data_IF_890210433859
#
_entry.id   IF_890210433859
#
_cell.length_a   1.000
_cell.length_b   1.000
_cell.length_c   1.000
_cell.angle_alpha   90.00
_cell.angle_beta   90.00
_cell.angle_gamma   90.00
#
_symmetry.space_group_name_H-M   'P 1'
#
loop_
_entity.id
_entity.type
_entity.pdbx_description
1 polymer ?
#
# COMPACT_ATOMS: atom_id res chain seq x y z
N UNK A 1 -41.84 -4.83 -69.24
CA UNK A 1 -42.47 -3.59 -68.31
C UNK A 1 -42.37 -3.90 -67.28
N UNK A 2 -41.65 -3.92 -66.41
CA UNK A 2 -41.14 -4.72 -65.08
C UNK A 2 -42.03 -5.24 -63.68
N UNK A 3 -41.75 -6.03 -63.49
CA UNK A 3 -41.45 -6.09 -62.00
C UNK A 3 -41.18 -7.43 -61.10
N UNK A 4 -40.45 -7.34 -61.23
CA UNK A 4 -39.06 -8.49 -60.04
C UNK A 4 -39.28 -8.29 -58.79
N UNK A 5 -39.58 -9.52 -58.31
CA UNK A 5 -39.80 -10.00 -56.79
C UNK A 5 -38.72 -9.53 -56.16
N UNK A 6 -38.90 -9.33 -54.50
CA UNK A 6 -37.99 -9.63 -53.68
C UNK A 6 -38.44 -9.81 -52.28
N UNK A 7 -38.20 -11.15 -51.60
CA UNK A 7 -38.46 -11.41 -50.55
C UNK A 7 -37.45 -11.24 -49.82
N UNK A 8 -37.28 -10.09 -48.50
CA UNK A 8 -35.73 -9.83 -47.97
C UNK A 8 -35.60 -10.86 -46.40
N UNK A 9 -35.20 -12.02 -46.82
CA UNK A 9 -34.85 -12.92 -45.78
C UNK A 9 -33.66 -11.42 -44.56
N UNK A 10 -33.87 -11.42 -43.50
CA UNK A 10 -32.76 -11.27 -42.32
C UNK A 10 -31.43 -12.04 -42.42
N UNK A 11 -30.27 -11.92 -42.43
CA UNK A 11 -29.50 -12.63 -41.56
C UNK A 11 -28.91 -11.65 -40.82
N UNK A 12 -28.77 -12.55 -39.19
CA UNK A 12 -28.25 -12.26 -38.38
C UNK A 12 -26.66 -13.01 -38.27
N UNK A 13 -25.70 -11.83 -38.79
CA UNK A 13 -24.00 -12.92 -37.82
C UNK A 13 -23.67 -12.43 -36.66
N UNK A 14 -23.58 -13.11 -35.62
CA UNK A 14 -23.33 -13.19 -34.36
C UNK A 14 -21.46 -13.07 -34.61
N UNK A 15 -20.80 -12.14 -34.18
CA UNK A 15 -18.85 -12.83 -33.96
C UNK A 15 -18.55 -12.88 -32.44
N UNK A 16 -18.36 -14.51 -32.84
CA UNK A 16 -18.14 -14.34 -31.35
C UNK A 16 -16.60 -13.89 -31.04
N UNK A 17 -16.21 -12.88 -30.43
CA UNK A 17 -14.76 -13.01 -29.93
C UNK A 17 -14.37 -13.95 -29.32
N UNK A 18 -13.55 -14.85 -29.85
CA UNK A 18 -12.49 -15.41 -29.35
C UNK A 18 -11.75 -14.85 -28.23
N UNK A 19 -11.86 -15.11 -26.79
CA UNK A 19 -10.99 -15.05 -25.36
C UNK A 19 -10.14 -15.93 -26.07
N UNK A 20 -8.90 -15.60 -25.13
CA UNK A 20 -7.66 -16.53 -25.98
C UNK A 20 -7.64 -17.22 -24.24
N UNK A 21 -7.13 -18.53 -23.97
CA UNK A 21 -7.38 -19.85 -22.98
C UNK A 21 -6.62 -19.46 -22.42
N UNK A 22 -6.69 -19.74 -21.20
CA UNK A 22 -6.25 -19.55 -19.37
C UNK A 22 -4.43 -19.56 -19.35
N UNK A 23 -4.06 -20.05 -20.36
CA UNK A 23 -2.77 -20.59 -20.19
C UNK A 23 -2.04 -19.69 -20.75
N UNK A 24 -2.05 -18.92 -22.39
CA UNK A 24 -1.29 -18.18 -22.61
C UNK A 24 -1.78 -16.49 -21.45
N UNK A 25 -2.83 -16.02 -20.97
CA UNK A 25 -2.79 -15.14 -20.13
C UNK A 25 -1.80 -15.11 -19.45
N UNK A 26 -1.41 -16.83 -18.61
CA UNK A 26 -0.82 -16.81 -17.59
C UNK A 26 0.95 -16.51 -17.99
N UNK A 27 1.30 -16.95 -19.30
CA UNK A 27 2.26 -17.32 -19.77
C UNK A 27 2.70 -15.41 -20.55
N UNK A 28 2.04 -14.23 -20.92
CA UNK A 28 2.28 -13.24 -21.12
C UNK A 28 2.15 -12.57 -19.82
N UNK A 29 1.68 -12.96 -18.79
CA UNK A 29 1.37 -12.07 -17.67
C UNK A 29 2.77 -12.66 -16.66
N UNK A 30 3.24 -13.86 -16.96
CA UNK A 30 4.96 -14.14 -16.75
C UNK A 30 6.18 -13.41 -17.18
N UNK A 31 6.33 -13.61 -18.26
CA UNK A 31 6.59 -12.76 -19.46
C UNK A 31 6.85 -11.24 -19.23
N UNK A 32 5.68 -10.39 -18.69
CA UNK A 32 5.77 -9.12 -18.21
C UNK A 32 6.74 -9.26 -16.68
N UNK A 33 7.09 -10.15 -16.39
CA UNK A 33 7.21 -10.48 -14.89
C UNK A 33 9.23 -10.37 -14.95
N UNK A 34 9.73 -10.60 -16.20
CA UNK A 34 11.24 -11.06 -16.88
C UNK A 34 12.15 -10.28 -17.01
N UNK A 35 11.32 -9.11 -17.28
CA UNK A 35 12.32 -7.67 -17.66
C UNK A 35 11.94 -6.53 -16.35
N UNK A 36 12.97 -5.87 -15.88
CA UNK A 36 12.69 -5.14 -14.56
C UNK A 36 11.49 -4.47 -15.07
N UNK A 37 10.61 -4.47 -13.80
CA UNK A 37 9.07 -4.65 -14.22
C UNK A 37 8.63 -3.19 -14.08
N UNK A 38 7.65 -2.69 -15.07
CA UNK A 38 6.66 -1.16 -15.08
C UNK A 38 6.37 -1.36 -13.06
N UNK A 39 5.93 -0.19 -13.24
CA UNK A 39 5.40 -0.16 -11.48
C UNK A 39 3.94 -0.79 -11.98
N UNK A 40 3.99 -1.54 -10.14
CA UNK A 40 2.16 -1.66 -10.51
C UNK A 40 1.30 -0.31 -10.20
N UNK A 41 0.06 -0.14 -10.65
CA UNK A 41 -0.57 1.77 -10.98
C UNK A 41 -1.32 1.34 -9.75
N UNK A 42 -1.61 1.38 -8.53
CA UNK A 42 -2.79 1.65 -7.41
C UNK A 42 -3.04 3.11 -7.96
N UNK A 43 -4.32 3.13 -6.90
CA UNK A 43 -5.68 4.91 -6.79
C UNK A 43 -5.65 5.52 -5.49
N UNK A 44 -4.86 4.44 -4.17
CA UNK A 44 -4.93 5.01 -3.19
C UNK A 44 -3.25 4.79 -2.35
N UNK A 45 -2.27 4.13 -2.96
CA UNK A 45 -1.33 3.53 -2.24
C UNK A 45 0.12 3.70 -3.11
N UNK A 46 1.37 4.47 -2.77
CA UNK A 46 2.55 4.11 -3.53
C UNK A 46 3.39 3.74 -2.23
N UNK A 47 4.45 2.68 -3.15
CA UNK A 47 5.35 2.58 -2.29
C UNK A 47 6.12 1.07 -2.92
N UNK A 48 6.70 0.08 -2.23
CA UNK A 48 7.26 -0.87 -2.02
C UNK A 48 6.64 -2.56 -1.55
N UNK A 49 7.16 -3.54 -2.56
CA UNK A 49 5.98 -4.12 -1.86
C UNK A 49 7.19 -5.75 -2.50
N UNK A 50 7.44 -6.42 -1.46
CA UNK A 50 8.09 -7.99 -1.38
C UNK A 50 6.74 -8.77 -1.35
N UNK A 51 6.74 -10.18 -1.95
CA UNK A 51 6.29 -11.15 -2.05
C UNK A 51 7.24 -12.42 -1.87
N UNK A 52 6.39 -13.08 -0.87
CA UNK A 52 6.98 -14.04 -0.17
C UNK A 52 7.10 -14.92 -1.49
N UNK A 53 9.03 -15.93 -1.66
CA UNK A 53 8.84 -16.81 -2.71
C UNK A 53 9.04 -18.12 -1.94
N UNK A 54 9.67 -18.48 -0.99
CA UNK A 54 9.41 -19.92 -0.21
C UNK A 54 9.84 -20.13 0.84
N UNK A 55 9.99 -19.20 2.07
CA UNK A 55 9.79 -18.98 3.17
C UNK A 55 9.12 -17.79 3.11
N UNK A 56 7.90 -17.62 4.63
CA UNK A 56 7.80 -16.91 5.22
C UNK A 56 8.18 -16.05 5.61
N UNK A 57 7.67 -14.44 5.01
CA UNK A 57 8.12 -13.69 6.38
C UNK A 57 7.61 -13.43 7.80
N UNK A 58 8.67 -13.21 8.42
CA UNK A 58 7.82 -13.15 9.86
C UNK A 58 7.85 -12.07 10.81
N UNK A 59 8.90 -11.12 10.19
CA UNK A 59 8.77 -9.44 10.52
C UNK A 59 8.89 -8.38 9.30
N UNK A 60 8.42 -6.94 9.61
CA UNK A 60 8.63 -6.48 8.39
C UNK A 60 9.29 -4.94 9.49
N UNK A 61 9.54 -3.93 9.23
CA UNK A 61 10.43 -2.54 10.04
C UNK A 61 10.24 -1.53 8.96
N UNK A 62 10.00 0.07 8.90
CA UNK A 62 10.34 0.50 8.45
C UNK A 62 10.65 1.98 9.79
N UNK A 63 11.85 2.33 9.22
CA UNK A 63 12.10 3.65 9.61
C UNK A 63 12.42 4.64 8.56
N UNK A 64 11.90 6.30 8.90
CA UNK A 64 11.68 7.66 8.49
C UNK A 64 11.39 8.51 9.37
N UNK A 65 12.22 9.67 9.06
CA UNK A 65 11.41 10.90 9.63
C UNK A 65 10.18 11.18 9.15
N UNK A 66 9.81 11.78 9.74
CA UNK A 66 7.86 12.67 9.95
C UNK A 66 8.31 13.46 8.47
N UNK A 67 7.60 13.79 7.36
CA UNK A 67 7.95 14.65 6.25
C UNK A 67 7.58 15.97 6.90
N UNK A 68 7.78 17.02 6.17
CA UNK A 68 6.76 18.60 6.39
C UNK A 68 5.61 18.00 5.31
N UNK A 69 4.74 18.06 6.28
CA UNK A 69 3.39 18.14 4.98
C UNK A 69 2.23 19.16 5.25
N UNK A 70 1.79 19.32 4.32
CA UNK A 70 0.64 20.46 4.28
C UNK A 70 -0.79 20.09 2.78
N UNK A 71 -1.83 21.48 3.52
CA UNK A 71 -2.72 20.81 2.11
C UNK A 71 -2.04 21.06 0.82
N UNK A 72 -2.45 20.60 -0.30
CA UNK A 72 -1.76 21.05 -1.55
C UNK A 72 -1.69 21.95 -1.99
N UNK A 73 -1.19 23.45 -2.48
CA UNK A 73 -0.86 24.37 -3.20
C UNK A 73 -2.65 24.64 -4.14
N UNK A 74 -3.46 25.28 -3.97
CA UNK A 74 -4.77 26.08 -4.34
C UNK A 74 -5.98 25.23 -3.59
N UNK A 75 -5.85 24.11 -3.31
CA UNK A 75 -6.46 23.44 -2.28
C UNK A 75 -7.78 24.09 -1.23
N UNK A 76 -8.26 23.80 -0.67
CA UNK A 76 -9.07 24.10 0.24
C UNK A 76 -8.18 23.27 1.86
N UNK A 77 -7.98 24.11 2.47
CA UNK A 77 -7.52 23.95 3.57
C UNK A 77 -8.97 23.61 4.43
N UNK A 78 -10.10 23.97 4.50
CA UNK A 78 -11.06 23.33 5.18
C UNK A 78 -11.63 22.16 5.04
N UNK A 79 -11.18 21.22 3.89
CA UNK A 79 -11.15 19.85 3.75
C UNK A 79 -10.67 19.15 4.40
N UNK A 80 -10.51 17.42 4.53
CA UNK A 80 -9.56 16.68 4.91
C UNK A 80 -8.76 16.18 3.89
N UNK A 81 -7.72 16.17 4.65
CA UNK A 81 -6.47 15.91 3.53
C UNK A 81 -5.65 14.72 4.27
N UNK A 82 -5.38 13.55 4.37
CA UNK A 82 -4.33 12.31 4.84
C UNK A 82 -3.37 11.71 3.95
N UNK A 83 -2.30 11.12 4.81
CA UNK A 83 -1.47 10.22 4.25
C UNK A 83 -1.25 9.38 5.25
N UNK A 84 -1.13 7.93 5.35
CA UNK A 84 -0.80 7.08 6.42
C UNK A 84 0.62 6.25 5.67
N UNK A 85 1.88 6.45 6.39
CA UNK A 85 2.76 6.18 6.19
C UNK A 85 2.87 4.30 7.38
N UNK A 86 2.76 3.63 6.37
CA UNK A 86 2.76 2.35 6.93
C UNK A 86 3.53 1.28 6.56
N UNK A 87 4.18 0.29 7.40
CA UNK A 87 4.64 -0.95 7.12
C UNK A 87 3.15 -1.87 7.27
N UNK A 88 3.30 -2.40 6.21
CA UNK A 88 2.61 -4.18 5.90
C UNK A 88 2.95 -5.85 6.02
N UNK A 89 2.25 -6.14 6.51
CA UNK A 89 2.23 -7.56 6.41
C UNK A 89 1.35 -8.72 6.09
N UNK A 90 0.72 -9.01 5.24
CA UNK A 90 0.25 -9.70 4.57
C UNK A 90 -1.25 -9.56 4.52
N UNK A 91 -1.43 -8.28 4.27
CA UNK A 91 -3.17 -7.41 3.99
C UNK A 91 -3.39 -7.25 2.94
N UNK A 92 -2.87 -8.24 1.72
CA UNK A 92 -3.30 -7.91 0.16
C UNK A 92 -3.53 -9.45 -0.08
N UNK A 93 -2.63 -10.19 0.45
CA UNK A 93 -2.42 -11.39 -0.51
C UNK A 93 -2.89 -12.65 0.51
N UNK A 94 -3.26 -12.63 1.68
CA UNK A 94 -3.65 -13.16 2.76
C UNK A 94 -5.06 -12.66 3.01
N UNK A 95 -5.81 -13.45 4.01
CA UNK A 95 -6.90 -13.35 4.37
C UNK A 95 -6.76 -12.36 5.74
N UNK A 96 -5.75 -13.11 6.53
CA UNK A 96 -5.41 -12.43 7.88
C UNK A 96 -3.81 -11.30 7.29
N UNK A 97 -3.90 -10.28 8.18
CA UNK A 97 -2.42 -9.57 7.75
C UNK A 97 -2.63 -8.14 9.05
N UNK A 98 -1.61 -7.92 8.80
CA UNK A 98 -1.65 -6.34 9.73
C UNK A 98 -0.86 -5.27 9.27
N UNK A 99 -1.49 -4.02 9.41
CA UNK A 99 -1.11 -2.93 8.43
C UNK A 99 -0.54 -1.88 9.89
N UNK A 100 0.80 -1.31 10.10
CA UNK A 100 0.88 -0.79 11.53
C UNK A 100 1.52 0.81 10.96
N UNK A 101 1.61 1.92 10.91
CA UNK A 101 2.57 2.83 11.36
C UNK A 101 1.61 3.95 11.49
N UNK A 102 1.92 5.29 11.07
CA UNK A 102 1.37 6.58 10.97
C UNK A 102 0.84 7.17 10.34
N UNK A 103 -0.53 7.86 10.75
CA UNK A 103 -1.60 8.81 10.16
C UNK A 103 -1.60 10.13 10.05
N UNK A 104 -0.86 10.93 9.03
CA UNK A 104 -1.05 12.34 9.09
C UNK A 104 -1.97 13.10 8.04
N UNK A 105 -1.86 13.93 8.81
CA UNK A 105 -3.27 15.04 8.14
C UNK A 105 -4.06 16.38 8.36
N UNK A 106 -4.45 17.06 7.78
CA UNK A 106 -4.90 18.26 7.67
C UNK A 106 -6.92 18.13 8.11
N UNK A 107 -7.20 18.45 8.99
CA UNK A 107 -8.40 18.83 8.72
C UNK A 107 -8.91 20.41 9.14
N UNK A 108 -9.94 20.72 8.56
CA UNK A 108 -10.42 22.10 8.89
C UNK A 108 -8.77 22.95 9.15
N UNK A 109 -8.08 22.86 8.48
CA UNK A 109 -6.75 23.68 8.68
C UNK A 109 -5.88 23.15 9.65
N UNK A 110 -6.28 22.24 10.67
CA UNK A 110 -5.95 22.00 11.62
C UNK A 110 -5.34 20.60 11.38
N UNK A 111 -3.85 20.26 11.55
CA UNK A 111 -2.70 19.19 11.01
C UNK A 111 -3.23 18.27 12.67
N UNK A 112 -2.80 16.65 12.48
CA UNK A 112 -2.62 16.10 13.13
C UNK A 112 -1.55 14.66 12.93
N UNK A 113 -1.01 14.25 13.75
CA UNK A 113 -0.26 12.69 13.73
C UNK A 113 -0.99 11.44 14.51
N UNK A 114 -1.06 10.90 13.99
CA UNK A 114 -1.74 9.39 14.77
C UNK A 114 -1.05 8.38 14.49
N UNK A 115 -0.78 7.70 15.54
CA UNK A 115 0.02 5.86 15.61
C UNK A 115 -1.18 5.41 15.52
N UNK A 116 -0.90 4.77 14.33
CA UNK A 116 -2.31 3.65 14.16
C UNK A 116 -1.99 2.12 13.48
N UNK A 117 -2.72 1.42 13.76
CA UNK A 117 -2.57 0.01 13.42
C UNK A 117 -3.81 -0.79 12.51
N UNK A 118 -4.09 -1.64 11.96
CA UNK A 118 -5.60 -2.17 11.32
C UNK A 118 -4.75 -3.69 11.47
N UNK A 119 -5.99 -4.68 11.83
CA UNK A 119 -5.52 -6.29 11.39
C UNK A 119 -6.95 -6.61 10.81
N UNK A 120 -6.82 -7.62 9.84
CA UNK A 120 -7.64 -8.36 9.01
C UNK A 120 -8.05 -9.55 10.04
N UNK A 121 -8.92 -10.24 9.42
CA UNK A 121 -10.15 -9.54 8.32
C UNK A 121 -10.70 -8.44 9.30
N UNK A 122 -10.92 -8.04 10.41
CA UNK A 122 -12.28 -7.03 11.13
C UNK A 122 -11.69 -5.96 9.87
N UNK A 123 -10.23 -5.35 9.49
CA UNK A 123 -10.02 -4.33 8.96
C UNK A 123 -10.64 -3.09 9.93
N UNK A 124 -10.99 -3.04 11.03
CA UNK A 124 -10.78 -1.73 12.23
C UNK A 124 -9.44 -1.19 12.34
N UNK A 125 -9.58 0.09 11.94
CA UNK A 125 -8.01 0.69 12.11
C UNK A 125 -8.49 1.43 13.60
N UNK A 126 -7.34 0.86 14.32
CA UNK A 126 -6.85 1.29 16.16
C UNK A 126 -5.87 2.41 16.67
N UNK A 127 -6.27 2.76 17.55
CA UNK A 127 -4.47 4.00 17.71
C UNK A 127 -3.85 2.81 18.84
N UNK A 128 -2.84 3.73 18.49
CA UNK A 128 -1.42 3.18 19.47
C UNK A 128 -1.69 4.34 20.68
N UNK A 129 -1.32 3.66 21.96
CA UNK A 129 -1.57 4.26 23.12
C UNK A 129 0.00 5.36 22.99
N UNK A 130 -0.27 6.64 23.66
CA UNK A 130 0.66 7.33 24.19
C UNK A 130 2.11 7.25 23.37
N UNK A 131 1.99 7.95 22.22
CA UNK A 131 3.64 8.50 21.39
C UNK A 131 2.77 9.70 21.74
N UNK A 132 3.80 10.80 21.13
CA UNK A 132 3.96 12.14 20.60
C UNK A 132 4.56 11.92 19.35
N UNK A 133 4.12 12.79 18.29
CA UNK A 133 4.77 13.18 16.97
C UNK A 133 4.95 14.56 16.74
N UNK A 134 5.95 14.82 16.19
CA UNK A 134 5.91 16.15 15.30
C UNK A 134 6.78 16.03 13.96
N UNK A 135 6.21 16.85 12.83
CA UNK A 135 7.03 16.62 11.59
C UNK A 135 8.75 16.56 11.97
N UNK A 136 9.38 16.06 11.49
CA UNK A 136 10.73 15.84 11.62
C UNK A 136 11.12 14.73 12.58
N UNK A 137 10.50 14.42 13.52
CA UNK A 137 10.90 13.39 14.27
C UNK A 137 11.11 11.76 13.44
N UNK A 138 11.86 11.44 13.81
CA UNK A 138 12.74 10.24 13.21
C UNK A 138 11.59 8.64 14.13
N UNK A 139 11.13 7.95 13.67
CA UNK A 139 10.51 7.00 13.66
C UNK A 139 10.42 5.89 13.15
N UNK A 140 10.24 4.71 14.06
CA UNK A 140 10.34 3.15 13.61
C UNK A 140 9.13 2.81 14.36
N UNK A 141 8.96 2.00 12.79
CA UNK A 141 7.51 0.92 13.37
C UNK A 141 7.81 -0.25 12.54
N UNK A 142 7.31 -1.42 13.15
CA UNK A 142 7.93 -2.93 13.34
C UNK A 142 6.20 -3.78 13.56
N UNK A 143 6.27 -4.71 12.87
CA UNK A 143 5.28 -5.76 13.54
C UNK A 143 6.33 -6.91 13.24
N UNK A 144 5.63 -7.98 14.29
CA UNK A 144 6.72 -9.04 13.94
C UNK A 144 5.65 -10.10 14.70
N UNK A 145 5.42 -11.19 14.13
CA UNK A 145 5.01 -12.54 14.06
C UNK A 145 5.70 -13.06 15.54
N UNK A 146 4.37 -13.58 16.46
CA UNK A 146 5.33 -13.79 17.93
C UNK A 146 4.42 -15.32 17.87
N UNK A 147 3.84 -16.19 17.10
CA UNK A 147 3.22 -17.55 16.71
C UNK A 147 2.64 -17.00 15.48
N UNK A 148 2.00 -18.17 15.51
CA UNK A 148 0.85 -18.86 13.92
C UNK A 148 -0.11 -17.82 14.24
N UNK A 149 -0.45 -17.38 15.15
CA UNK A 149 -1.71 -16.45 15.32
C UNK A 149 -2.09 -15.24 16.44
N UNK A 150 -0.46 -14.98 16.82
CA UNK A 150 -0.27 -14.07 17.02
C UNK A 150 0.61 -12.63 16.57
N UNK A 151 0.64 -11.83 16.86
CA UNK A 151 1.68 -10.56 16.44
C UNK A 151 2.31 -9.63 16.88
N UNK A 152 3.23 -8.62 17.24
CA UNK A 152 2.91 -7.47 17.78
C UNK A 152 3.56 -6.63 16.34
N UNK A 153 2.81 -5.06 17.21
CA UNK A 153 3.40 -4.10 16.24
C UNK A 153 3.66 -2.83 17.32
N UNK A 154 5.43 -2.34 17.05
CA UNK A 154 5.68 -1.71 17.78
C UNK A 154 6.32 -0.39 17.42
N UNK A 155 5.57 0.82 17.49
CA UNK A 155 6.09 2.00 17.40
C UNK A 155 6.76 2.91 18.10
N UNK A 156 7.98 3.26 17.54
CA UNK A 156 8.85 4.32 18.58
C UNK A 156 9.33 5.68 17.84
N UNK A 157 9.04 6.46 18.53
CA UNK A 157 9.69 7.73 17.74
C UNK A 157 10.70 7.91 18.97
N UNK A 158 12.34 7.84 17.84
CA UNK A 158 13.18 8.04 18.26
C UNK A 158 13.75 8.99 18.96
N UNK A 159 13.04 9.70 18.01
CA UNK A 159 13.10 11.39 18.64
C UNK A 159 13.30 12.12 20.60
N UNK A 160 12.11 10.84 20.73
CA UNK A 160 11.53 11.27 22.12
C UNK A 160 11.78 10.04 22.92
N UNK A 161 12.34 8.94 22.80
CA UNK A 161 12.56 8.11 22.83
C UNK A 161 11.03 7.30 23.61
N UNK A 162 10.44 7.93 23.22
CA UNK A 162 8.93 7.13 23.40
C UNK A 162 8.71 6.02 22.63
N UNK A 163 7.70 5.03 23.06
CA UNK A 163 7.83 3.73 22.33
C UNK A 163 6.24 3.33 22.95
N UNK A 164 5.89 2.13 22.38
CA UNK A 164 4.18 2.07 22.12
C UNK A 164 4.62 0.45 21.58
N UNK A 165 3.72 -0.12 22.26
CA UNK A 165 3.75 -1.77 21.80
C UNK A 165 2.49 -2.58 22.25
N UNK A 166 1.64 -3.39 20.87
CA UNK A 166 0.52 -3.47 20.81
C UNK A 166 0.60 -4.84 20.79
N UNK A 167 -0.34 -6.21 21.12
CA UNK A 167 -0.16 -7.14 21.20
C UNK A 167 -1.50 -7.80 19.99
N UNK A 168 -1.18 -8.24 18.90
CA UNK A 168 -2.67 -8.24 18.22
C UNK A 168 -2.33 -10.01 17.97
N UNK A 169 -3.93 -9.98 18.67
CA UNK A 169 -4.53 -11.10 17.72
C UNK A 169 -4.71 -11.42 16.65
N UNK A 170 -4.33 -12.72 15.46
CA UNK A 170 -4.64 -12.36 14.13
C UNK A 170 -5.56 -14.24 14.07
N UNK A 171 -5.75 -14.33 12.72
CA UNK A 171 -5.52 -15.70 12.04
C UNK A 171 -4.49 -15.73 11.96
N UNK A 172 -4.03 -17.05 10.84
CA UNK A 172 -2.72 -17.79 10.63
C UNK A 172 -2.41 -17.00 9.50
N UNK A 173 -1.93 -15.65 9.42
CA UNK A 173 -0.72 -15.25 8.14
C UNK A 173 -0.42 -16.13 7.39
N UNK A 174 -0.77 -16.73 6.16
CA UNK A 174 -0.62 -17.28 4.90
C UNK A 174 0.98 -17.04 4.30
N UNK A 175 1.16 -18.46 4.05
CA UNK A 175 2.50 -18.49 3.72
C UNK A 175 3.28 -17.48 2.38
N UNK A 176 2.19 -17.12 1.79
CA UNK A 176 2.52 -15.99 0.75
C UNK A 176 2.29 -14.64 0.80
N UNK A 177 2.24 -14.44 2.24
CA UNK A 177 2.22 -13.25 2.84
C UNK A 177 3.47 -12.50 2.21
N UNK A 178 2.96 -10.81 1.89
CA UNK A 178 3.49 -9.81 1.19
C UNK A 178 4.73 -9.14 2.26
N UNK A 179 5.72 -8.27 2.37
CA UNK A 179 5.48 -7.39 3.23
C UNK A 179 5.75 -6.00 2.35
N UNK A 180 5.38 -4.75 2.77
CA UNK A 180 5.25 -3.48 1.74
C UNK A 180 5.96 -2.13 3.17
N UNK A 181 6.21 -1.42 2.12
CA UNK A 181 6.74 -0.05 2.75
C UNK A 181 5.90 1.13 2.27
N UNK A 182 4.33 1.79 2.65
CA UNK A 182 4.10 2.41 1.70
C UNK A 182 3.23 3.67 2.23
N UNK A 183 2.91 4.58 1.29
CA UNK A 183 1.72 5.60 1.81
C UNK A 183 0.94 5.48 1.45
N UNK A 184 -0.45 5.90 1.92
CA UNK A 184 -1.64 5.17 1.60
C UNK A 184 -2.47 6.36 1.90
N UNK A 185 -3.83 6.36 0.85
CA UNK A 185 -4.61 7.23 1.59
C UNK A 185 -6.14 6.19 1.94
N UNK A 186 -7.01 6.86 2.67
CA UNK A 186 -8.40 6.70 3.14
C UNK A 186 -9.70 6.13 1.66
N UNK A 187 -10.82 5.72 2.23
CA UNK A 187 -11.56 6.36 1.48
C UNK A 187 -12.71 6.19 2.63
N UNK A 188 -13.47 7.68 2.17
CA UNK A 188 -14.44 7.99 3.39
C UNK A 188 -15.72 7.17 3.05
N UNK A 189 -16.61 7.42 4.05
CA UNK A 189 -17.97 7.11 4.00
C UNK A 189 -18.83 7.31 3.19
N UNK A 190 -18.48 8.00 1.53
CA UNK A 190 -19.29 8.13 0.46
C UNK A 190 -18.65 7.45 -0.78
N UNK A 191 -17.47 6.49 -0.55
CA UNK A 191 -17.01 5.83 -1.21
C UNK A 191 -15.78 6.64 -2.37
N UNK A 192 -15.39 8.13 -1.83
CA UNK A 192 -14.87 8.55 -2.12
C UNK A 192 -12.84 8.76 -1.52
N UNK A 193 -12.13 8.91 -2.48
CA UNK A 193 -10.65 8.64 -2.19
C UNK A 193 -10.61 10.25 -1.25
N UNK A 194 -10.30 10.04 0.38
CA UNK A 194 -9.78 11.65 0.52
C UNK A 194 -8.43 11.71 0.18
N UNK A 195 -8.48 13.19 -0.48
CA UNK A 195 -6.93 13.50 -0.76
C UNK A 195 -5.74 13.59 -0.10
N UNK A 196 -4.73 13.01 -0.79
CA UNK A 196 -3.11 13.44 -0.10
C UNK A 196 -3.00 14.60 0.57
N UNK A 197 -2.46 14.62 1.79
CA UNK A 197 -1.93 16.07 1.68
C UNK A 197 -0.44 16.16 1.23
N UNK A 198 0.25 16.54 0.75
CA UNK A 198 1.25 17.37 0.17
C UNK A 198 2.40 17.00 1.06
N UNK A 199 3.19 15.33 1.38
CA UNK A 199 3.87 14.88 1.85
C UNK A 199 6.02 15.54 1.82
N UNK A 200 5.58 16.10 0.50
CA UNK A 200 7.18 16.18 0.02
C UNK A 200 7.69 14.89 -0.23
N UNK A 201 8.86 14.41 0.04
CA UNK A 201 9.63 13.02 0.12
C UNK A 201 9.83 12.47 1.15
N UNK A 202 9.31 11.57 1.66
CA UNK A 202 9.73 9.72 2.50
C UNK A 202 11.17 9.00 1.97
N UNK A 203 12.02 9.01 2.72
CA UNK A 203 12.96 8.21 1.99
C UNK A 203 12.42 7.17 3.82
N UNK A 204 11.78 5.60 3.38
CA UNK A 204 12.26 4.74 4.34
C UNK A 204 12.70 3.58 4.55
N UNK A 205 13.87 3.56 5.64
CA UNK A 205 14.81 2.73 5.56
C UNK A 205 14.20 1.37 5.98
N UNK A 206 13.96 0.52 4.96
CA UNK A 206 13.01 -0.93 5.13
C UNK A 206 13.86 -2.21 5.14
N UNK A 207 13.45 -2.82 5.81
CA UNK A 207 13.85 -4.09 6.31
C UNK A 207 12.62 -5.16 6.72
N UNK A 208 13.01 -6.41 6.23
CA UNK A 208 11.80 -7.54 6.36
C UNK A 208 13.18 -8.92 6.96
N UNK A 209 12.78 -9.62 7.57
CA UNK A 209 13.52 -10.83 7.74
C UNK A 209 12.19 -12.21 7.36
N UNK A 210 12.94 -13.21 7.48
CA UNK A 210 12.45 -14.67 7.20
C UNK A 210 13.26 -15.60 8.60
N UNK A 211 12.44 -16.59 8.61
CA UNK A 211 13.14 -17.63 9.74
C UNK A 211 14.63 -17.87 9.25
N UNK A 212 15.05 -17.57 7.84
CA UNK A 212 16.60 -17.72 7.21
C UNK A 212 16.70 -16.67 7.68
N UNK A 213 16.47 -15.59 8.22
CA UNK A 213 17.10 -14.09 8.55
C UNK A 213 16.71 -13.17 7.43
N UNK A 214 17.60 -12.02 7.16
CA UNK A 214 16.98 -10.68 6.68
C UNK A 214 17.20 -11.07 4.95
N UNK A 215 16.44 -10.39 4.36
CA UNK A 215 15.51 -10.38 3.27
C UNK A 215 15.78 -9.34 2.21
N UNK A 216 17.05 -9.27 1.22
CA UNK A 216 17.22 -8.21 0.15
C UNK A 216 15.84 -7.56 -0.37
N UNK A 217 15.77 -6.44 -0.13
CA UNK A 217 14.29 -5.71 -0.99
C UNK A 217 15.02 -5.01 -1.98
N UNK A 218 16.02 -4.86 -2.84
CA UNK A 218 16.06 -4.35 -3.98
C UNK A 218 15.05 -4.75 -5.38
N UNK A 219 14.87 -5.79 -5.16
CA UNK A 219 14.23 -6.57 -5.93
C UNK A 219 12.28 -6.45 -6.08
N UNK A 220 12.04 -5.45 -4.68
CA UNK A 220 10.53 -5.10 -4.75
C UNK A 220 9.97 -4.12 -5.76
N UNK A 221 8.90 -4.80 -5.95
CA UNK A 221 7.85 -4.30 -6.75
C UNK A 221 6.97 -2.87 -6.44
N UNK A 222 7.78 -2.24 -7.06
CA UNK A 222 7.21 -0.50 -6.66
C UNK A 222 5.55 -0.51 -7.48
N UNK A 223 5.06 0.31 -6.23
CA UNK A 223 3.35 0.98 -6.30
C UNK A 223 3.46 2.33 -6.67
N UNK A 224 2.70 2.90 -7.44
CA UNK A 224 2.55 3.64 -7.99
C UNK A 224 1.31 4.44 -7.95
N UNK A 225 0.98 5.69 -7.05
CA UNK A 225 -0.34 6.31 -7.18
C UNK A 225 -0.51 6.63 -7.90
N UNK A 226 -2.16 6.55 -9.29
CA UNK A 226 -2.61 7.29 -10.09
C UNK A 226 -3.63 7.39 -10.04
N UNK A 227 -4.21 8.71 -9.81
CA UNK A 227 -5.83 9.10 -9.95
C UNK A 227 -6.30 10.38 -11.26
N UNK A 228 -7.30 9.45 -11.42
CA UNK A 228 -7.62 10.41 -12.87
C UNK A 228 -6.51 10.71 -14.27
N UNK A 229 -6.14 9.63 -14.63
CA UNK A 229 -4.80 9.26 -15.45
C UNK A 229 -3.52 10.25 -14.53
N UNK A 230 -3.19 11.09 -13.51
CA UNK A 230 -2.15 11.59 -12.92
C UNK A 230 -1.93 10.73 -12.06
N UNK A 231 -0.07 11.13 -12.13
CA UNK A 231 0.48 10.38 -10.90
C UNK A 231 -0.05 11.24 -9.84
N UNK A 232 0.03 10.67 -8.55
CA UNK A 232 -0.05 11.62 -7.46
C UNK A 232 0.78 11.49 -6.40
N UNK A 233 1.66 10.27 -6.56
CA UNK A 233 2.44 9.41 -5.41
C UNK A 233 3.67 8.75 -6.49
N UNK A 234 4.45 8.59 -6.06
CA UNK A 234 5.47 7.93 -6.93
C UNK A 234 6.41 7.37 -5.94
N UNK A 235 7.16 5.89 -6.24
CA UNK A 235 7.85 4.86 -5.15
C UNK A 235 9.23 4.85 -6.23
N UNK A 236 10.45 4.64 -5.80
CA UNK A 236 11.59 4.00 -5.75
C UNK A 236 12.18 3.25 -4.99
N UNK A 237 13.29 1.98 -5.30
CA UNK A 237 13.90 1.36 -4.58
C UNK A 237 15.33 1.81 -4.52
N UNK A 238 16.08 1.87 -3.47
CA UNK A 238 17.22 1.71 -4.08
C UNK A 238 18.25 1.51 -2.96
N UNK A 239 18.97 0.28 -2.63
CA UNK A 239 19.44 -0.32 -1.60
C UNK A 239 18.10 -0.96 -0.53
N UNK A 240 18.43 0.02 0.59
CA UNK A 240 17.21 -0.79 1.70
C UNK A 240 16.21 0.48 2.36
N UNK A 241 16.70 1.71 0.95
CA UNK A 241 15.76 3.08 1.21
C UNK A 241 14.26 3.08 0.31
N UNK A 242 13.54 2.67 0.56
CA UNK A 242 11.84 3.10 -0.29
C UNK A 242 11.88 4.54 -0.06
N UNK A 243 12.13 5.34 -1.25
CA UNK A 243 11.94 6.58 -1.71
C UNK A 243 10.31 7.03 -1.99
N UNK A 244 9.09 7.75 -1.73
CA UNK A 244 8.22 7.91 -1.91
C UNK A 244 7.91 9.13 -2.16
N UNK A 245 7.50 10.22 -2.97
CA UNK A 245 6.92 11.17 -3.47
C UNK A 245 5.76 11.18 -3.85
N UNK A 246 5.59 12.71 -3.45
CA UNK A 246 4.13 13.29 -3.74
C UNK A 246 4.10 13.82 -5.28
N UNK A 247 3.64 14.09 -5.99
CA UNK A 247 3.35 14.86 -7.08
C UNK A 247 2.82 15.89 -7.73
#
# INVERSE_FOLDING_TARGET
MFFITSFILALAATTAVSMPAPKERRDVRMARRSAGGAPIIGNTTAGAQLNASTVPFTSVTGSFAIPTFAVPAGDDPSDLYIASLLVDLGSVFCENGIIAGIEMGVDNGSQFIDAVWTSFPNASTNLFPSVSFAQGDNITVSIAMTNATSSTAVITNESTDETSTVAIETGPICSQAEVAWMIGSQIDDSGDIIPFVDFGTVNITASAETSSGPVDISNATIVTTVQNGTTIASASVEGDIVTIAFV
#
